data_IF_178912208356
#
_entry.id   IF_178912208356
#
_cell.length_a   1.000
_cell.length_b   1.000
_cell.length_c   1.000
_cell.angle_alpha   90.00
_cell.angle_beta   90.00
_cell.angle_gamma   90.00
#
_symmetry.space_group_name_H-M   'P 1'
#
loop_
_entity.id
_entity.type
_entity.pdbx_description
1 polymer ?
#
# COMPACT_ATOMS: atom_id res chain seq x y z
N UNK A 1 -26.22 -35.04 4.76
CA UNK A 1 -26.30 -33.34 4.74
C UNK A 1 -25.67 -32.80 4.06
N UNK A 2 -25.94 -32.42 2.35
CA UNK A 2 -24.96 -31.27 1.62
C UNK A 2 -24.46 -30.53 2.31
N UNK A 3 -23.25 -30.75 2.76
CA UNK A 3 -22.05 -28.97 3.24
C UNK A 3 -22.16 -28.13 1.81
N UNK A 4 -22.93 -27.36 1.47
CA UNK A 4 -23.09 -26.45 0.45
C UNK A 4 -21.72 -25.72 0.75
N UNK A 5 -20.56 -25.78 0.39
CA UNK A 5 -19.55 -24.77 0.43
C UNK A 5 -19.65 -24.02 -0.96
N UNK A 6 -20.01 -23.34 0.05
CA UNK A 6 -20.16 -21.73 -1.49
C UNK A 6 -18.84 -20.98 -0.86
N UNK A 7 -17.77 -21.39 -2.02
CA UNK A 7 -16.45 -20.92 -1.51
C UNK A 7 -16.79 -19.52 -1.23
N UNK A 8 -15.97 -18.85 -0.38
CA UNK A 8 -16.11 -17.28 -0.11
C UNK A 8 -16.06 -16.79 -1.51
N UNK A 9 -16.99 -16.12 -1.81
CA UNK A 9 -16.20 -14.85 -3.59
C UNK A 9 -15.40 -13.63 -2.71
N UNK A 10 -14.12 -13.88 -3.32
CA UNK A 10 -13.33 -12.73 -2.87
C UNK A 10 -13.43 -11.56 -3.75
N UNK A 11 -13.55 -10.28 -3.12
CA UNK A 11 -13.83 -8.86 -4.07
C UNK A 11 -11.86 -8.42 -4.60
N UNK A 12 -11.68 -8.22 -5.13
CA UNK A 12 -10.59 -7.61 -5.43
C UNK A 12 -10.59 -6.28 -4.44
N UNK A 13 -9.50 -5.74 -4.13
CA UNK A 13 -9.15 -4.34 -3.50
C UNK A 13 -8.38 -3.45 -4.08
N UNK A 14 -7.02 -4.23 -4.07
CA UNK A 14 -5.66 -3.60 -5.02
C UNK A 14 -4.80 -4.56 -5.30
N UNK A 15 -4.31 -4.13 -6.59
CA UNK A 15 -2.97 -4.67 -6.71
C UNK A 15 -1.59 -4.16 -6.74
N UNK A 16 -0.87 -4.81 -6.26
CA UNK A 16 0.12 -4.25 -6.06
C UNK A 16 1.85 -5.09 -6.90
N UNK A 17 2.96 -4.36 -7.05
CA UNK A 17 4.22 -4.74 -7.56
C UNK A 17 4.70 -6.04 -7.09
N UNK A 18 4.98 -5.36 -4.88
CA UNK A 18 6.15 -6.72 -4.25
C UNK A 18 4.57 -7.20 -3.42
N UNK A 19 5.22 -8.46 -2.79
CA UNK A 19 4.66 -8.97 -1.52
C UNK A 19 4.33 -8.47 -0.40
N UNK A 20 5.57 -7.49 0.24
CA UNK A 20 5.68 -6.61 0.71
C UNK A 20 4.57 -5.20 0.61
N UNK A 21 4.59 -4.60 0.04
CA UNK A 21 3.58 -3.84 -0.72
C UNK A 21 2.36 -4.21 -0.44
N UNK A 22 1.94 -5.02 -0.58
CA UNK A 22 0.58 -5.58 -0.80
C UNK A 22 0.50 -6.13 0.74
N UNK A 23 1.27 -6.36 2.01
CA UNK A 23 1.29 -6.82 3.00
C UNK A 23 1.12 -5.99 3.86
N UNK A 24 1.43 -4.60 3.48
CA UNK A 24 1.54 -3.19 4.02
C UNK A 24 0.18 -2.86 3.63
N UNK A 25 -0.41 -3.01 2.20
CA UNK A 25 -1.71 -2.23 1.91
C UNK A 25 -2.91 -3.19 2.87
N UNK A 26 -2.96 -4.68 2.65
CA UNK A 26 -3.73 -5.64 3.91
C UNK A 26 -3.29 -4.95 5.09
N UNK A 27 -2.59 -4.37 5.96
CA UNK A 27 -2.33 -3.89 7.38
C UNK A 27 -3.00 -1.94 7.33
N UNK A 28 -3.01 -1.75 6.25
CA UNK A 28 -3.67 -0.24 5.70
C UNK A 28 -5.28 -0.33 5.70
N UNK A 29 -5.45 -1.35 5.43
CA UNK A 29 -7.11 -2.03 4.81
C UNK A 29 -8.39 -1.23 5.58
N UNK A 30 -8.43 -1.20 7.20
CA UNK A 30 -9.46 -1.43 7.95
C UNK A 30 -8.81 -0.63 9.03
N UNK A 31 -9.53 -0.35 10.02
CA UNK A 31 -9.06 -0.03 11.50
C UNK A 31 -8.79 -1.59 12.10
N UNK A 32 -9.00 -2.36 11.51
CA UNK A 32 -8.30 -3.98 12.18
C UNK A 32 -7.34 -4.88 12.04
N UNK A 33 -7.25 -6.02 12.80
CA UNK A 33 -5.74 -6.59 13.04
C UNK A 33 -6.12 -7.90 12.20
N UNK A 34 -4.79 -8.15 11.15
CA UNK A 34 -4.94 -9.16 10.65
C UNK A 34 -4.03 -10.35 10.74
N UNK A 35 -4.54 -11.56 11.12
CA UNK A 35 -3.03 -12.06 10.84
C UNK A 35 -3.29 -13.71 10.40
N UNK A 36 -2.01 -14.02 9.76
CA UNK A 36 -1.93 -15.06 8.67
C UNK A 36 -3.33 -16.46 9.59
N UNK A 37 -3.53 -16.64 8.71
CA UNK A 37 -5.01 -17.96 8.77
C UNK A 37 -4.00 -19.26 8.27
N UNK A 38 -3.64 -19.25 7.31
CA UNK A 38 -3.21 -20.11 6.40
C UNK A 38 -2.81 -20.07 4.67
N UNK A 39 -2.24 -20.82 4.08
CA UNK A 39 -1.34 -20.82 3.21
C UNK A 39 -1.88 -21.83 1.82
N UNK A 40 -1.98 -21.50 0.57
CA UNK A 40 -2.71 -22.28 -0.33
C UNK A 40 -1.11 -23.62 -0.58
N UNK A 41 -0.44 -23.29 0.13
CA UNK A 41 0.86 -24.81 -0.03
C UNK A 41 1.68 -24.51 -1.47
N UNK A 42 2.00 -25.37 -1.55
CA UNK A 42 2.80 -25.15 -2.92
C UNK A 42 2.04 -25.34 -4.20
N UNK A 43 0.68 -25.51 -4.42
CA UNK A 43 -0.21 -25.73 -5.49
C UNK A 43 -0.95 -24.05 -5.85
N UNK A 44 -0.70 -23.23 -4.37
CA UNK A 44 -1.53 -21.89 -4.72
C UNK A 44 -0.68 -20.81 -4.01
N UNK A 45 -0.41 -20.11 -4.99
CA UNK A 45 -0.26 -19.11 -4.81
C UNK A 45 -0.46 -18.01 -3.97
N UNK A 46 -1.35 -17.94 -3.01
CA UNK A 46 -2.03 -17.21 -2.09
C UNK A 46 -1.88 -17.31 -1.02
N UNK A 47 -1.59 -16.79 0.08
CA UNK A 47 -1.36 -16.06 1.93
C UNK A 47 -3.02 -15.52 1.77
N UNK A 48 -3.60 -16.22 3.54
CA UNK A 48 -4.96 -15.83 3.60
C UNK A 48 -4.57 -15.67 5.45
N UNK A 49 -5.38 -14.37 5.55
CA UNK A 49 -5.53 -13.36 6.43
C UNK A 49 -6.58 -13.75 6.97
N UNK A 50 -6.65 -13.98 8.62
CA UNK A 50 -8.53 -13.48 9.07
C UNK A 50 -8.17 -12.92 10.17
N UNK A 51 -9.04 -11.97 10.53
CA UNK A 51 -9.06 -10.88 11.56
C UNK A 51 -8.93 -11.06 12.73
N UNK A 52 -8.46 -10.51 13.40
CA UNK A 52 -8.17 -11.02 15.18
C UNK A 52 -9.20 -9.97 15.95
N UNK A 53 -10.02 -8.83 15.59
CA UNK A 53 -10.12 -7.98 16.26
C UNK A 53 -11.54 -7.98 16.78
N UNK A 54 -12.10 -9.76 16.21
CA UNK A 54 -13.38 -9.45 16.48
C UNK A 54 -13.76 -11.13 16.54
N UNK A 55 -14.45 -11.82 17.43
CA UNK A 55 -14.80 -13.27 18.30
C UNK A 55 -15.31 -13.80 16.43
N UNK A 56 -15.03 -15.21 16.41
CA UNK A 56 -15.74 -15.73 15.13
C UNK A 56 -15.79 -15.04 14.30
N UNK A 57 -14.70 -13.97 13.73
CA UNK A 57 -15.11 -12.92 12.80
C UNK A 57 -14.95 -14.00 11.65
N UNK A 58 -15.54 -13.84 9.93
CA UNK A 58 -15.76 -14.32 8.93
C UNK A 58 -15.18 -13.38 8.06
N UNK A 59 -14.22 -11.89 8.44
CA UNK A 59 -13.62 -11.44 7.69
C UNK A 59 -12.52 -12.17 7.39
N UNK A 60 -12.40 -12.60 6.18
CA UNK A 60 -10.76 -12.80 4.84
C UNK A 60 -9.92 -12.11 4.30
N UNK A 61 -9.32 -11.64 4.31
CA UNK A 61 -8.42 -11.10 3.58
C UNK A 61 -7.45 -12.13 2.43
N UNK A 62 -7.17 -11.94 1.02
CA UNK A 62 -5.87 -12.79 0.76
C UNK A 62 -5.04 -12.14 -0.39
N UNK A 63 -3.98 -12.45 -0.32
CA UNK A 63 -3.34 -12.01 -0.62
C UNK A 63 -2.47 -13.07 -2.23
N UNK A 64 -3.16 -12.96 -3.01
CA UNK A 64 -2.38 -13.65 -4.66
C UNK A 64 -1.39 -13.22 -5.53
N UNK A 65 -0.49 -13.63 -5.65
CA UNK A 65 0.27 -14.03 -6.53
C UNK A 65 -0.28 -14.30 -7.95
N UNK A 66 -0.64 -13.22 -8.76
CA UNK A 66 -1.23 -12.94 -9.97
C UNK A 66 0.39 -13.13 -10.92
N UNK A 67 0.54 -14.20 -11.61
CA UNK A 67 1.09 -14.22 -13.39
C UNK A 67 0.38 -14.29 -14.36
N UNK A 68 0.49 -13.25 -15.04
CA UNK A 68 -0.30 -14.06 -16.39
C UNK A 68 0.74 -14.36 -17.44
N UNK A 69 0.13 -15.29 -18.65
CA UNK A 69 0.81 -15.97 -19.39
C UNK A 69 1.48 -15.12 -20.38
N UNK A 70 0.97 -13.73 -20.50
CA UNK A 70 1.89 -13.46 -21.10
C UNK A 70 2.90 -12.23 -20.56
N UNK A 71 4.27 -12.45 -21.12
CA UNK A 71 5.34 -13.21 -20.77
C UNK A 71 6.02 -10.75 -20.27
N UNK A 72 5.21 -10.68 -20.97
CA UNK A 72 5.72 -9.16 -20.77
C UNK A 72 5.22 -8.68 -20.31
N UNK A 73 4.10 -9.17 -18.83
CA UNK A 73 3.46 -8.84 -17.91
C UNK A 73 4.07 -9.03 -16.91
N UNK A 74 4.50 -7.75 -15.77
CA UNK A 74 5.33 -8.59 -14.49
C UNK A 74 4.57 -9.24 -13.50
N UNK A 75 4.68 -10.33 -12.63
CA UNK A 75 3.72 -10.51 -11.75
C UNK A 75 3.42 -9.25 -10.91
N UNK A 76 2.20 -9.60 -10.28
CA UNK A 76 1.78 -8.63 -9.74
C UNK A 76 0.96 -9.44 -8.22
N UNK A 77 0.66 -8.93 -7.10
CA UNK A 77 0.17 -9.35 -6.06
C UNK A 77 -1.38 -8.53 -5.75
N UNK A 78 -2.15 -9.29 -6.27
CA UNK A 78 -3.89 -8.77 -5.75
C UNK A 78 -4.06 -9.21 -4.49
N UNK A 79 -4.78 -7.81 -3.80
CA UNK A 79 -5.07 -8.28 -2.21
C UNK A 79 -6.82 -8.32 -2.41
N UNK A 80 -7.16 -8.91 -1.74
CA UNK A 80 -8.68 -9.22 -1.98
C UNK A 80 -9.58 -9.76 -0.70
N UNK A 81 -10.75 -9.48 -0.49
CA UNK A 81 -11.25 -9.85 0.73
C UNK A 81 -12.55 -10.39 0.77
N UNK A 82 -13.36 -11.00 1.81
CA UNK A 82 -14.47 -11.75 1.73
C UNK A 82 -14.64 -11.75 2.87
N UNK A 83 -16.04 -12.01 3.13
CA UNK A 83 -16.68 -11.96 4.13
C UNK A 83 -17.08 -10.42 5.12
N UNK A 84 -17.91 -10.58 6.29
CA UNK A 84 -17.99 -9.23 7.03
C UNK A 84 -17.51 -9.21 8.06
N UNK A 85 -16.98 -8.23 8.71
CA UNK A 85 -16.60 -8.43 10.14
C UNK A 85 -17.96 -9.14 11.10
N UNK A 86 -17.35 -9.16 12.29
CA UNK A 86 -18.33 -9.73 13.47
C UNK A 86 -18.42 -8.85 14.19
N UNK A 87 -19.98 -8.18 15.44
CA UNK A 87 -19.63 -7.36 15.93
C UNK A 87 -19.25 -7.36 17.48
N UNK A 88 -18.60 -8.37 17.56
CA UNK A 88 -18.18 -8.92 19.27
C UNK A 88 -16.68 -8.45 19.00
N UNK A 89 -16.18 -7.55 19.65
CA UNK A 89 -14.96 -7.20 19.86
C UNK A 89 -13.83 -8.30 20.68
N UNK A 90 -12.97 -8.45 20.46
CA UNK A 90 -12.07 -9.49 21.20
C UNK A 90 -10.78 -8.80 22.13
N UNK A 91 -10.52 -9.16 22.76
CA UNK A 91 -9.11 -8.87 23.72
C UNK A 91 -7.86 -8.97 23.13
N UNK A 92 -7.94 -9.84 22.25
CA UNK A 92 -6.99 -10.47 21.16
C UNK A 92 -5.55 -9.18 20.55
N UNK A 93 -4.71 -9.65 21.08
CA UNK A 93 -3.53 -8.83 20.60
C UNK A 93 -2.63 -9.57 19.61
N UNK A 94 -2.18 -9.12 18.84
CA UNK A 94 -1.23 -9.22 17.32
C UNK A 94 -0.05 -9.52 17.80
N UNK A 95 0.88 -10.38 17.50
CA UNK A 95 2.32 -10.81 18.21
C UNK A 95 2.88 -10.08 17.06
N UNK A 96 4.37 -9.53 17.33
CA UNK A 96 4.96 -8.45 16.73
C UNK A 96 4.01 -6.92 16.56
N UNK A 97 4.76 -5.99 15.93
CA UNK A 97 4.46 -4.61 15.44
C UNK A 97 3.98 -4.80 14.39
N UNK A 98 2.40 -4.12 14.11
CA UNK A 98 1.95 -3.88 13.13
C UNK A 98 2.63 -3.68 11.63
N UNK A 99 2.60 -3.60 10.54
CA UNK A 99 2.81 -3.48 9.03
C UNK A 99 2.97 -1.79 8.81
N UNK A 100 1.65 -1.20 9.17
CA UNK A 100 1.50 -0.15 9.19
C UNK A 100 1.91 0.96 9.84
N UNK A 101 2.33 0.54 10.76
CA UNK A 101 3.63 1.76 11.93
C UNK A 101 4.44 1.09 11.84
N UNK A 102 5.10 -0.10 11.56
CA UNK A 102 6.45 -0.67 12.00
C UNK A 102 7.45 0.38 11.25
N UNK A 103 7.37 0.53 9.94
CA UNK A 103 8.40 1.45 9.65
C UNK A 103 8.74 2.46 10.49
N UNK A 104 7.64 3.50 11.14
CA UNK A 104 8.08 4.68 11.66
C UNK A 104 8.53 4.24 13.19
N UNK A 105 7.93 3.52 13.85
CA UNK A 105 8.98 2.61 15.05
C UNK A 105 10.11 2.17 14.89
N UNK A 106 10.26 1.57 13.62
CA UNK A 106 12.09 1.71 13.17
C UNK A 106 12.52 2.91 13.16
N UNK A 107 11.78 3.49 12.63
CA UNK A 107 12.86 5.15 12.13
C UNK A 107 12.98 5.94 13.86
N UNK A 108 11.77 5.95 14.39
CA UNK A 108 11.86 6.69 15.80
C UNK A 108 12.94 6.26 16.74
N UNK A 109 12.83 4.86 16.55
CA UNK A 109 14.26 3.95 17.23
C UNK A 109 15.49 3.97 16.67
N UNK A 110 15.78 4.33 15.38
CA UNK A 110 16.88 4.57 14.80
C UNK A 110 17.73 5.82 15.16
N UNK A 111 16.54 7.09 15.47
CA UNK A 111 17.13 8.16 15.58
C UNK A 111 17.49 8.03 17.03
N UNK A 112 17.18 6.92 17.88
CA UNK A 112 17.83 6.94 19.62
C UNK A 112 16.88 6.86 20.45
N UNK A 113 15.74 7.25 19.80
CA UNK A 113 14.38 7.27 20.60
C UNK A 113 13.55 6.12 21.59
N UNK A 114 13.70 6.47 23.43
CA UNK A 114 13.08 5.49 23.92
C UNK A 114 11.63 4.78 23.58
N UNK A 115 11.58 3.71 24.09
CA UNK A 115 10.53 3.07 23.63
C UNK A 115 9.32 3.61 24.43
N UNK A 116 9.20 4.31 25.24
CA UNK A 116 8.20 5.45 26.29
C UNK A 116 8.13 6.38 24.97
N UNK A 117 8.92 7.37 24.79
CA UNK A 117 8.98 8.47 24.27
C UNK A 117 8.23 7.68 22.60
N UNK A 118 8.61 6.89 21.78
CA UNK A 118 8.38 6.68 20.88
C UNK A 118 6.57 6.07 21.15
N UNK A 119 6.21 5.51 21.78
CA UNK A 119 4.73 5.15 21.85
C UNK A 119 3.95 6.63 21.97
N UNK A 120 4.40 7.63 22.89
CA UNK A 120 3.83 8.75 23.07
C UNK A 120 3.62 9.82 21.97
N UNK A 121 5.16 9.36 20.68
CA UNK A 121 5.40 10.51 19.22
C UNK A 121 4.14 10.24 18.69
N UNK A 122 3.97 8.61 18.71
CA UNK A 122 3.12 7.54 17.68
C UNK A 122 1.70 8.18 17.87
N UNK A 123 1.49 7.99 19.32
CA UNK A 123 -0.13 8.72 19.78
C UNK A 123 -0.51 9.66 19.80
N UNK A 124 0.26 10.57 19.76
CA UNK A 124 0.12 12.19 19.58
C UNK A 124 0.06 12.45 17.76
N UNK A 125 0.70 11.68 16.70
CA UNK A 125 0.47 11.77 15.72
C UNK A 125 -0.56 11.48 15.19
N UNK A 126 -0.88 10.24 15.54
CA UNK A 126 -2.75 9.78 15.62
C UNK A 126 -3.69 9.85 16.18
N UNK A 127 -3.71 10.80 16.90
CA UNK A 127 -4.12 11.49 17.94
C UNK A 127 -6.29 11.37 16.92
N UNK A 128 -5.71 12.26 16.19
CA UNK A 128 -7.06 12.14 15.40
C UNK A 128 -7.54 11.11 14.71
N UNK A 129 -6.76 10.03 14.70
CA UNK A 129 -6.98 8.72 13.51
C UNK A 129 -6.68 7.89 14.35
N UNK A 130 -8.47 7.61 14.84
CA UNK A 130 -8.56 6.10 15.94
C UNK A 130 -8.32 4.89 15.37
N UNK A 131 -8.42 4.82 13.99
CA UNK A 131 -8.50 3.38 12.98
C UNK A 131 -6.37 3.56 13.20
N UNK A 132 -6.29 4.28 13.08
CA UNK A 132 -4.16 3.61 13.22
C UNK A 132 -4.05 4.04 14.85
N UNK A 133 -4.45 4.62 16.01
CA UNK A 133 -4.53 4.22 17.12
C UNK A 133 -4.40 2.64 17.93
N UNK A 134 -5.42 2.23 17.49
CA UNK A 134 -5.41 0.57 17.42
C UNK A 134 -4.44 -0.15 16.81
N UNK A 135 -3.58 0.08 16.13
CA UNK A 135 -2.23 -0.56 15.54
C UNK A 135 -0.87 0.09 16.28
N UNK A 136 -1.53 0.98 17.01
CA UNK A 136 -0.11 1.12 18.06
C UNK A 136 0.21 0.40 18.99
N UNK A 137 1.93 -0.01 19.03
CA UNK A 137 2.13 -1.51 19.45
C UNK A 137 2.35 -1.12 20.96
N UNK A 138 2.01 -1.99 21.64
CA UNK A 138 2.71 -1.80 23.57
C UNK A 138 3.98 -1.86 23.23
N UNK A 139 4.57 -1.25 24.80
CA UNK A 139 6.21 -0.79 25.23
C UNK A 139 7.06 -2.24 24.98
N UNK A 140 5.86 -3.75 25.43
CA UNK A 140 6.63 -4.73 25.25
C UNK A 140 7.27 -4.86 23.67
N UNK A 141 6.46 -4.69 22.51
CA UNK A 141 6.55 -4.75 21.48
C UNK A 141 7.68 -3.77 21.00
N UNK A 142 7.07 -2.66 21.21
CA UNK A 142 8.57 -1.75 20.89
C UNK A 142 9.96 -2.44 22.04
N UNK A 143 10.22 -2.31 22.41
CA UNK A 143 11.47 -3.16 23.84
C UNK A 143 11.98 -3.92 22.79
N UNK A 144 11.25 -5.11 22.37
CA UNK A 144 11.70 -6.45 21.60
C UNK A 144 12.19 -5.78 20.43
N UNK A 145 11.58 -5.24 18.90
CA UNK A 145 11.76 -4.37 18.39
C UNK A 145 13.26 -3.82 18.15
N UNK A 146 13.60 -2.90 19.56
CA UNK A 146 14.72 -2.23 19.68
C UNK A 146 15.54 -3.75 19.79
N UNK A 147 15.77 -4.06 20.49
CA UNK A 147 16.76 -5.56 20.76
C UNK A 147 17.04 -6.33 19.37
N UNK A 148 15.70 -6.36 18.85
CA UNK A 148 16.10 -6.82 17.40
C UNK A 148 17.07 -5.89 16.26
N UNK A 149 16.61 -5.11 16.27
CA UNK A 149 17.14 -3.65 15.67
C UNK A 149 19.22 -4.04 16.16
N UNK A 150 19.15 -4.20 17.50
CA UNK A 150 20.64 -3.92 17.85
C UNK A 150 21.00 -5.45 17.55
N UNK A 151 20.73 -6.58 17.31
CA UNK A 151 21.03 -7.93 17.50
C UNK A 151 21.76 -8.11 15.83
N UNK A 152 20.89 -7.22 14.95
CA UNK A 152 20.80 -7.53 13.16
C UNK A 152 22.02 -6.18 13.08
N UNK A 153 22.96 -5.53 13.82
CA UNK A 153 23.96 -4.49 13.63
C UNK A 153 23.03 -3.02 12.98
N UNK A 154 21.81 -2.90 13.25
CA UNK A 154 21.40 -1.66 12.20
C UNK A 154 21.97 -0.75 13.07
N UNK A 155 22.46 0.32 12.08
CA UNK A 155 23.60 1.27 13.00
C UNK A 155 22.83 2.20 13.38
N UNK A 156 22.51 2.63 14.70
CA UNK A 156 21.99 3.56 15.51
C UNK A 156 23.53 4.69 15.26
N UNK A 157 23.41 5.63 14.67
CA UNK A 157 24.34 6.65 14.76
C UNK A 157 24.13 7.22 16.13
N UNK A 158 24.80 7.24 16.55
CA UNK A 158 25.74 7.83 17.64
C UNK A 158 25.88 7.40 19.18
N UNK A 159 25.26 6.33 19.77
CA UNK A 159 25.19 4.90 20.65
C UNK A 159 27.03 5.04 20.78
N UNK A 160 27.23 5.67 21.68
CA UNK A 160 28.67 5.32 23.27
C UNK A 160 28.67 3.74 23.24
N UNK A 161 29.39 2.67 22.60
CA UNK A 161 29.66 1.32 23.13
C UNK A 161 30.05 1.50 24.87
N UNK A 162 29.18 1.38 25.35
CA UNK A 162 29.89 0.56 26.94
C UNK A 162 29.07 -1.15 26.91
N UNK A 163 30.10 -1.55 26.30
CA UNK A 163 29.68 -3.02 26.49
C UNK A 163 29.96 -3.81 27.99
N UNK A 164 28.55 -4.30 28.11
CA UNK A 164 28.39 -5.16 29.09
C UNK A 164 28.67 -6.70 28.90
N UNK A 165 29.76 -7.32 29.87
CA UNK A 165 30.06 -9.16 29.33
C UNK A 165 28.86 -9.77 29.59
N UNK A 166 28.66 -10.42 28.44
CA UNK A 166 27.60 -11.77 28.20
C UNK A 166 27.82 -12.88 29.75
N UNK A 167 26.82 -12.73 30.25
CA UNK A 167 26.43 -13.94 31.19
C UNK A 167 25.67 -15.01 30.72
N UNK A 168 26.47 -16.44 30.30
CA UNK A 168 25.85 -17.46 29.78
C UNK A 168 24.83 -18.06 30.42
N UNK A 169 23.66 -18.40 29.94
CA UNK A 169 22.26 -18.82 30.66
C UNK A 169 22.18 -20.34 29.39
N UNK A 170 22.28 -21.41 30.54
CA UNK A 170 22.27 -23.00 30.22
C UNK A 170 21.31 -23.19 29.43
N UNK A 171 21.54 -24.20 28.67
CA UNK A 171 20.73 -25.16 27.73
C UNK A 171 19.02 -25.51 28.16
N UNK A 172 17.96 -25.41 28.18
CA UNK A 172 17.42 -26.38 28.56
C UNK A 172 16.39 -26.13 27.09
N UNK A 173 16.07 -27.71 26.44
CA UNK A 173 15.15 -28.11 25.01
C UNK A 173 14.05 -27.05 24.10
N UNK A 174 14.44 -26.94 23.51
CA UNK A 174 13.92 -26.08 22.47
C UNK A 174 13.39 -27.11 21.10
N UNK A 175 12.37 -27.47 20.92
CA UNK A 175 11.58 -27.86 19.51
C UNK A 175 11.77 -27.10 18.71
N UNK A 176 12.45 -27.93 17.40
CA UNK A 176 12.78 -27.39 16.03
C UNK A 176 11.21 -27.15 15.19
N UNK A 177 11.37 -25.44 15.11
CA UNK A 177 10.52 -25.10 14.05
C UNK A 177 11.84 -24.94 13.27
N UNK A 178 11.83 -25.51 12.23
CA UNK A 178 12.45 -25.07 11.02
C UNK A 178 11.96 -23.89 10.30
N UNK A 179 13.28 -22.85 10.66
CA UNK A 179 14.05 -22.42 9.04
C UNK A 179 13.37 -21.74 7.87
N UNK A 180 13.28 -20.37 7.91
CA UNK A 180 13.30 -19.40 6.85
C UNK A 180 14.70 -18.89 6.82
N UNK A 181 15.77 -19.01 5.56
CA UNK A 181 16.62 -18.57 5.25
C UNK A 181 16.27 -17.69 3.76
N UNK A 182 16.32 -16.61 3.90
CA UNK A 182 16.92 -15.79 2.87
C UNK A 182 18.18 -15.39 3.07
N UNK A 183 19.12 -15.44 1.82
CA UNK A 183 20.08 -15.08 1.48
C UNK A 183 20.17 -13.60 0.42
N UNK A 184 20.39 -12.52 1.10
CA UNK A 184 21.08 -11.86 -0.07
C UNK A 184 22.36 -11.27 -0.10
N UNK A 185 22.99 -11.25 -1.29
CA UNK A 185 24.55 -11.19 -1.52
C UNK A 185 25.15 -10.51 -2.22
N UNK A 186 25.48 -9.11 -1.92
CA UNK A 186 26.42 -7.77 -2.29
C UNK A 186 26.94 -8.02 -3.52
N UNK A 187 27.10 -7.30 -4.14
CA UNK A 187 27.92 -6.08 -4.24
C UNK A 187 27.96 -5.30 -5.53
N UNK A 188 28.84 -4.42 -5.63
CA UNK A 188 29.79 -3.61 -6.60
C UNK A 188 29.61 -2.24 -5.81
N UNK A 189 30.91 -1.75 -5.67
CA UNK A 189 31.73 -0.74 -5.20
C UNK A 189 31.63 -0.04 -7.22
N UNK A 190 31.97 1.44 -7.01
CA UNK A 190 33.13 2.71 -7.20
C UNK A 190 33.40 3.69 -6.65
N UNK A 191 34.20 3.74 -6.03
CA UNK A 191 34.68 5.53 -5.41
C UNK A 191 35.39 6.29 -6.38
N UNK A 192 35.10 7.52 -6.58
CA UNK A 192 35.69 8.40 -7.44
C UNK A 192 35.54 9.81 -6.28
N UNK A 193 37.35 10.12 -5.58
CA UNK A 193 37.50 11.18 -4.79
C UNK A 193 37.89 12.36 -6.24
N UNK A 194 37.31 13.52 -5.68
CA UNK A 194 38.25 15.01 -5.22
C UNK A 194 37.89 15.74 -4.89
N UNK A 195 39.06 16.27 -4.14
CA UNK A 195 39.01 17.68 -3.00
C UNK A 195 38.98 18.85 -3.84
N UNK A 196 38.40 20.12 -3.85
CA UNK A 196 38.73 21.40 -3.19
C UNK A 196 38.39 22.63 -2.91
N UNK A 197 38.14 23.26 -1.69
CA UNK A 197 38.27 24.59 -0.79
C UNK A 197 37.94 25.60 -1.59
N UNK A 198 37.33 26.70 -0.72
CA UNK A 198 36.97 27.62 -0.52
C UNK A 198 36.62 28.79 -1.41
N UNK A 199 35.96 29.90 -1.45
CA UNK A 199 35.78 31.03 -0.39
C UNK A 199 34.85 31.89 -0.99
N UNK A 200 33.88 32.31 0.36
CA UNK A 200 33.57 33.61 0.66
C UNK A 200 32.03 33.75 0.14
N UNK A 201 31.21 34.23 1.41
CA UNK A 201 30.67 35.56 1.41
C UNK A 201 30.43 36.68 0.67
N UNK A 202 29.35 37.09 0.47
CA UNK A 202 27.91 38.00 1.56
C UNK A 202 27.13 38.16 0.69
N UNK A 203 25.28 38.31 1.33
CA UNK A 203 24.53 39.21 1.28
C UNK A 203 23.26 38.81 2.06
N UNK A 204 23.28 40.31 3.18
CA UNK A 204 21.80 39.82 4.03
C UNK A 204 20.85 41.00 3.63
N UNK A 205 19.95 40.63 3.78
CA UNK A 205 18.83 41.55 3.32
C UNK A 205 17.65 41.17 3.67
N UNK A 206 16.64 41.10 4.46
CA UNK A 206 15.59 42.59 5.12
C UNK A 206 14.33 41.29 6.65
N UNK A 207 15.23 42.55 7.33
CA UNK A 207 13.59 43.24 8.01
C UNK A 207 12.33 42.54 7.67
N UNK A 208 10.94 42.55 8.62
CA UNK A 208 10.83 43.48 9.38
C UNK A 208 9.70 41.91 10.29
N UNK A 209 9.44 41.95 11.59
CA UNK A 209 8.42 41.69 12.30
C UNK A 209 6.96 42.51 12.52
N UNK A 210 6.10 42.87 12.06
CA UNK A 210 5.05 42.68 13.00
C UNK A 210 3.44 41.98 12.36
N UNK A 211 3.00 41.90 13.35
CA UNK A 211 1.39 41.49 14.06
C UNK A 211 0.45 42.52 14.27
N UNK A 212 -0.65 42.28 13.66
CA UNK A 212 -1.80 42.50 14.19
C UNK A 212 -3.08 42.24 12.77
N UNK A 213 -3.97 41.03 13.62
CA UNK A 213 -5.54 40.82 13.60
C UNK A 213 -6.41 41.93 13.41
N UNK A 214 -8.25 41.74 13.40
CA UNK A 214 -8.36 41.27 12.42
C UNK A 214 -9.83 41.70 11.37
N UNK A 215 -11.19 41.39 11.44
CA UNK A 215 -12.13 41.56 10.43
C UNK A 215 -12.13 41.74 8.58
N UNK A 216 -12.90 41.61 7.93
CA UNK A 216 -14.35 40.74 8.15
C UNK A 216 -14.87 39.47 7.67
N UNK A 217 -16.07 39.39 7.91
CA UNK A 217 -16.77 38.21 8.03
C UNK A 217 -17.31 38.68 6.11
N UNK A 218 -16.89 37.60 5.30
CA UNK A 218 -17.19 37.52 4.27
C UNK A 218 -18.02 36.07 3.38
N UNK A 219 -19.29 35.70 3.69
CA UNK A 219 -20.42 34.50 3.43
C UNK A 219 -19.50 33.95 2.35
N UNK A 220 -18.67 33.65 1.92
CA UNK A 220 -18.30 32.53 0.63
C UNK A 220 -18.86 31.49 0.91
N UNK A 221 -20.28 30.69 0.23
CA UNK A 221 -20.44 29.92 0.15
C UNK A 221 -19.62 28.57 -0.30
N UNK A 222 -19.22 27.93 0.97
CA UNK A 222 -18.16 26.62 0.93
C UNK A 222 -18.84 25.65 -0.12
N UNK A 223 -18.60 25.56 -1.21
CA UNK A 223 -18.83 24.37 -2.16
C UNK A 223 -18.36 23.60 -1.74
N UNK A 224 -18.56 22.15 -1.05
CA UNK A 224 -17.66 21.33 -0.73
C UNK A 224 -17.59 20.84 -2.06
N UNK A 225 -16.03 21.15 -2.13
CA UNK A 225 -15.47 20.30 -3.57
C UNK A 225 -14.68 18.93 -2.79
N UNK A 226 -15.51 18.35 -2.71
CA UNK A 226 -15.19 16.78 -3.27
C UNK A 226 -14.15 16.77 -4.11
N UNK A 227 -13.09 16.69 -3.16
CA UNK A 227 -11.82 16.79 -4.36
C UNK A 227 -12.40 15.87 -5.37
N UNK A 228 -11.90 16.26 -7.01
CA UNK A 228 -11.91 15.11 -8.08
C UNK A 228 -11.43 14.16 -7.73
N UNK A 229 -11.90 12.86 -7.26
CA UNK A 229 -11.30 11.87 -7.36
C UNK A 229 -10.34 11.04 -8.24
N UNK A 230 -10.87 11.18 -9.12
CA UNK A 230 -10.02 11.35 -10.42
C UNK A 230 -9.12 12.25 -11.02
N UNK A 231 -8.83 13.50 -10.02
CA UNK A 231 -7.73 14.49 -10.36
C UNK A 231 -6.60 13.45 -11.49
N UNK A 232 -6.51 14.27 -12.81
CA UNK A 232 -5.89 13.83 -14.11
C UNK A 232 -4.37 14.18 -13.62
N UNK A 233 -3.56 14.93 -12.94
CA UNK A 233 -2.26 15.35 -12.50
C UNK A 233 -1.96 14.56 -11.34
N UNK A 234 -2.95 14.14 -10.45
CA UNK A 234 -2.67 12.86 -9.49
C UNK A 234 -2.71 11.63 -9.70
N UNK A 235 -3.61 11.07 -10.72
CA UNK A 235 -3.81 9.72 -11.13
C UNK A 235 -2.33 9.76 -12.08
N UNK A 236 -2.02 10.67 -12.95
CA UNK A 236 -0.63 10.49 -13.71
C UNK A 236 0.96 10.12 -12.70
N UNK A 237 0.68 11.21 -11.87
CA UNK A 237 1.95 11.10 -10.68
C UNK A 237 2.33 9.39 -10.13
N UNK A 238 0.97 9.03 -9.60
CA UNK A 238 0.91 7.66 -8.87
C UNK A 238 0.95 6.68 -10.15
N UNK A 239 0.48 6.89 -10.98
CA UNK A 239 0.37 5.42 -12.21
C UNK A 239 2.24 5.82 -12.76
N UNK A 240 2.56 6.61 -12.65
CA UNK A 240 4.07 6.74 -13.28
C UNK A 240 4.69 6.26 -12.20
N UNK A 241 4.52 6.42 -10.89
CA UNK A 241 5.13 6.14 -9.76
C UNK A 241 4.99 4.48 -9.55
N UNK A 242 3.60 3.99 -9.31
CA UNK A 242 3.13 2.76 -9.11
C UNK A 242 2.26 2.38 -10.52
N UNK A 243 3.40 1.66 -11.27
CA UNK A 243 2.24 1.19 -13.03
C UNK A 243 1.26 0.29 -12.50
N UNK A 244 1.70 -0.36 -11.33
CA UNK A 244 0.64 -1.77 -11.11
C UNK A 244 -0.79 -1.98 -10.16
N UNK A 245 -0.81 -0.03 -9.87
CA UNK A 245 -1.81 0.49 -9.55
C UNK A 245 -3.43 0.20 -9.71
N UNK A 246 -3.71 0.64 -11.79
CA UNK A 246 -4.46 0.70 -12.05
C UNK A 246 -5.06 -0.69 -12.62
N UNK A 247 -4.33 -1.57 -12.13
CA UNK A 247 -4.61 -2.99 -12.78
C UNK A 247 -6.25 -3.45 -11.88
N UNK A 248 -6.98 -3.97 -12.97
CA UNK A 248 -7.91 -4.40 -12.72
C UNK A 248 -9.55 -3.15 -12.24
N UNK A 249 -8.87 -1.69 -12.56
CA UNK A 249 -9.54 -0.71 -12.99
C UNK A 249 -10.52 -0.87 -14.45
N UNK A 250 -11.90 -0.61 -14.15
CA UNK A 250 -12.48 -0.18 -15.81
C UNK A 250 -12.33 0.88 -16.39
N UNK A 251 -12.41 0.83 -17.73
CA UNK A 251 -12.92 1.48 -18.33
C UNK A 251 -13.30 1.59 -19.61
N UNK A 252 -13.75 2.53 -20.00
CA UNK A 252 -14.53 2.25 -21.76
C UNK A 252 -13.59 2.64 -22.47
N UNK A 253 -14.13 2.27 -23.65
CA UNK A 253 -13.59 2.52 -25.35
C UNK A 253 -15.08 2.74 -26.00
N UNK A 254 -14.63 4.27 -26.17
CA UNK A 254 -15.78 4.44 -27.58
C UNK A 254 -15.60 4.05 -28.87
N UNK A 255 -17.08 3.56 -29.66
CA UNK A 255 -16.94 3.14 -30.99
C UNK A 255 -17.65 3.87 -31.55
N UNK A 256 -17.76 4.49 -32.86
CA UNK A 256 -18.75 5.07 -33.33
C UNK A 256 -18.74 4.34 -34.98
N UNK A 257 -19.96 4.33 -35.13
CA UNK A 257 -20.60 3.48 -36.75
C UNK A 257 -21.79 4.11 -37.14
N UNK A 258 -21.98 3.66 -38.23
CA UNK A 258 -23.18 4.29 -39.49
C UNK A 258 -23.80 2.95 -39.75
N UNK A 259 -25.34 3.64 -38.67
CA UNK A 259 -26.32 2.20 -38.88
C UNK A 259 -26.71 2.11 -39.93
N UNK A 260 -26.68 0.60 -40.74
CA UNK A 260 -27.18 0.71 -42.01
C UNK A 260 -28.52 1.38 -42.43
N UNK A 261 -28.55 2.17 -43.79
CA UNK A 261 -29.85 2.98 -43.69
C UNK A 261 -30.15 3.90 -43.30
N UNK A 262 -29.50 4.59 -42.40
CA UNK A 262 -29.84 5.75 -41.42
C UNK A 262 -28.07 6.38 -41.66
N UNK A 263 -28.18 8.04 -41.93
CA UNK A 263 -26.98 8.84 -41.63
C UNK A 263 -26.65 8.86 -40.73
N UNK A 264 -27.24 8.18 -39.32
CA UNK A 264 -27.17 8.58 -38.11
C UNK A 264 -26.35 7.75 -37.47
N UNK A 265 -24.95 8.74 -36.93
CA UNK A 265 -23.78 8.09 -36.01
C UNK A 265 -24.31 7.56 -34.80
N UNK A 266 -24.03 6.11 -34.66
CA UNK A 266 -24.63 5.77 -33.78
C UNK A 266 -23.02 5.51 -32.33
N UNK A 267 -23.18 5.57 -31.18
CA UNK A 267 -22.00 5.79 -30.55
C UNK A 267 -22.31 4.18 -29.66
N UNK A 268 -21.37 3.49 -29.48
CA UNK A 268 -21.09 2.40 -28.34
C UNK A 268 -20.23 2.48 -27.83
N UNK A 269 -20.50 2.17 -26.50
CA UNK A 269 -19.64 1.75 -25.33
C UNK A 269 -19.17 0.64 -25.00
N UNK A 270 -17.91 -0.03 -25.15
CA UNK A 270 -17.58 -1.25 -24.67
C UNK A 270 -16.46 -0.99 -23.52
N UNK A 271 -17.00 -1.77 -22.41
CA UNK A 271 -16.32 -1.45 -21.07
C UNK A 271 -15.13 -2.61 -20.97
N UNK A 272 -14.07 -2.43 -20.85
CA UNK A 272 -12.95 -2.91 -20.33
C UNK A 272 -12.17 -3.02 -19.25
N UNK A 273 -11.07 -3.28 -18.86
CA UNK A 273 -10.39 -4.10 -17.66
C UNK A 273 -8.79 -4.02 -17.92
N UNK A 274 -8.12 -2.99 -17.14
CA UNK A 274 -6.74 -3.10 -17.05
C UNK A 274 -6.51 -4.52 -16.59
N UNK A 275 -5.58 -5.10 -17.63
CA UNK A 275 -4.83 -6.39 -16.67
C UNK A 275 -3.93 -6.61 -16.49
N UNK A 276 -2.90 -5.98 -16.74
CA UNK A 276 -1.32 -5.28 -16.97
C UNK A 276 -0.71 -4.22 -17.01
N UNK A 277 0.40 -4.20 -17.58
CA UNK A 277 1.25 -3.59 -18.06
C UNK A 277 2.41 -3.81 -18.58
N UNK A 278 3.22 -3.35 -19.46
CA UNK A 278 4.38 -3.33 -19.62
C UNK A 278 5.50 -2.41 -19.71
N UNK A 279 6.76 -2.81 -18.90
CA UNK A 279 7.79 -2.00 -18.81
C UNK A 279 9.19 -2.82 -19.42
N UNK A 280 9.52 -1.74 -20.65
CA UNK A 280 11.01 -2.46 -21.52
C UNK A 280 11.80 -1.23 -21.14
N UNK A 281 13.52 -1.89 -21.04
CA UNK A 281 14.50 -0.74 -19.79
C UNK A 281 14.60 0.49 -20.59
N UNK A 282 13.75 1.17 -21.54
CA UNK A 282 13.89 2.21 -21.86
C UNK A 282 12.71 3.02 -22.63
N UNK A 283 11.23 2.73 -21.90
CA UNK A 283 10.05 3.33 -22.37
C UNK A 283 9.43 3.58 -21.34
N UNK A 284 8.48 4.20 -21.07
CA UNK A 284 7.40 4.38 -19.98
C UNK A 284 6.23 3.51 -19.85
N UNK A 285 5.78 2.56 -18.76
CA UNK A 285 5.09 1.78 -18.97
C UNK A 285 4.31 1.76 -19.72
N UNK A 286 3.61 0.87 -20.54
CA UNK A 286 2.11 0.86 -21.34
C UNK A 286 1.24 -0.12 -19.92
N UNK A 287 -0.02 0.40 -20.51
CA UNK A 287 -1.04 -0.42 -19.89
C UNK A 287 -1.93 -1.42 -20.84
N UNK A 288 -2.15 -2.76 -20.90
CA UNK A 288 -2.45 -3.39 -21.06
C UNK A 288 -4.14 -3.74 -20.89
N UNK A 289 -5.11 -3.20 -21.65
CA UNK A 289 -6.33 -3.51 -21.20
C UNK A 289 -7.32 -4.64 -22.11
N UNK A 290 -7.92 -5.23 -21.71
CA UNK A 290 -8.92 -6.08 -22.48
C UNK A 290 -10.39 -5.97 -22.12
N UNK A 291 -11.08 -5.45 -23.55
CA UNK A 291 -12.11 -5.10 -23.42
C UNK A 291 -13.06 -6.35 -23.35
N UNK A 292 -14.50 -6.18 -23.26
CA UNK A 292 -15.66 -7.09 -23.44
C UNK A 292 -15.88 -8.05 -24.56
N UNK A 293 -15.09 -7.37 -26.05
CA UNK A 293 -15.52 -7.77 -27.26
C UNK A 293 -14.32 -9.00 -27.18
N UNK A 294 -13.52 -8.61 -26.45
CA UNK A 294 -12.46 -9.73 -26.40
C UNK A 294 -11.21 -9.07 -26.81
N UNK A 295 -11.23 -7.51 -27.26
CA UNK A 295 -10.09 -6.65 -28.24
C UNK A 295 -8.98 -6.50 -26.76
N UNK A 296 -7.74 -6.34 -27.36
CA UNK A 296 -6.77 -6.26 -26.57
C UNK A 296 -5.76 -4.78 -26.95
N UNK A 297 -5.68 -3.92 -26.10
CA UNK A 297 -5.22 -2.49 -26.20
C UNK A 297 -3.96 -2.22 -25.26
N UNK A 298 -3.08 -1.69 -25.85
CA UNK A 298 -1.68 -0.97 -25.12
C UNK A 298 -2.62 0.70 -25.24
N UNK A 299 -2.36 1.14 -23.93
CA UNK A 299 -2.26 2.38 -23.71
C UNK A 299 -1.20 3.18 -23.06
N UNK A 300 -1.16 4.22 -23.27
CA UNK A 300 -0.01 5.33 -22.47
C UNK A 300 -0.14 5.92 -21.95
N UNK A 301 0.67 6.66 -20.54
CA UNK A 301 0.02 6.89 -19.35
C UNK A 301 -0.86 7.61 -19.23
N UNK A 302 -0.81 8.75 -20.17
CA UNK A 302 -1.82 9.93 -20.67
C UNK A 302 -3.23 9.42 -21.34
N UNK A 303 -3.12 8.69 -22.14
CA UNK A 303 -4.40 7.90 -23.02
C UNK A 303 -5.04 7.34 -21.43
N UNK A 304 -4.47 6.59 -20.66
CA UNK A 304 -5.21 5.32 -19.52
C UNK A 304 -6.22 6.34 -18.92
N UNK A 305 -5.56 7.72 -18.64
CA UNK A 305 -6.17 8.85 -17.07
C UNK A 305 -7.39 9.04 -17.92
N UNK A 306 -6.95 9.45 -18.83
CA UNK A 306 -8.03 10.34 -19.95
C UNK A 306 -9.88 9.17 -19.68
N UNK A 307 -9.56 8.14 -20.49
CA UNK A 307 -10.31 6.73 -20.55
C UNK A 307 -10.67 6.56 -18.99
N UNK A 308 -10.02 6.23 -17.97
CA UNK A 308 -10.54 6.08 -16.62
C UNK A 308 -11.46 7.05 -16.47
N UNK A 309 -10.67 8.76 -16.52
CA UNK A 309 -11.90 9.51 -16.16
C UNK A 309 -13.27 10.07 -17.03
N UNK A 310 -13.04 9.77 -18.40
CA UNK A 310 -13.91 9.78 -19.19
C UNK A 310 -15.17 8.59 -18.81
N UNK A 311 -14.50 7.20 -18.52
CA UNK A 311 -15.48 6.13 -17.39
C UNK A 311 -16.03 6.44 -16.17
N UNK A 312 -15.70 6.93 -15.36
CA UNK A 312 -15.93 8.01 -14.14
C UNK A 312 -16.86 9.01 -14.64
N UNK A 313 -16.76 9.82 -15.25
CA UNK A 313 -17.97 11.16 -15.84
C UNK A 313 -18.90 10.37 -16.06
N UNK A 314 -19.16 8.85 -16.68
CA UNK A 314 -20.13 7.84 -17.71
C UNK A 314 -21.06 7.83 -16.08
N UNK A 315 -20.40 7.48 -14.98
CA UNK A 315 -20.54 6.61 -13.77
C UNK A 315 -20.49 5.13 -13.75
N UNK A 316 -19.49 4.85 -14.27
CA UNK A 316 -18.64 3.84 -14.23
C UNK A 316 -18.06 3.52 -13.28
N UNK A 317 -18.03 2.61 -12.77
CA UNK A 317 -17.02 2.19 -11.14
C UNK A 317 -16.23 1.91 -11.81
N UNK A 318 -14.85 3.00 -11.81
CA UNK A 318 -13.78 2.34 -12.33
C UNK A 318 -12.56 1.77 -11.71
N UNK A 319 -13.22 1.76 -10.01
CA UNK A 319 -12.03 0.72 -9.04
C UNK A 319 -12.78 -0.67 -8.97
N UNK A 320 -14.47 -1.35 -8.94
CA UNK A 320 -14.57 -2.10 -8.99
C UNK A 320 -14.73 -2.47 -7.48
N UNK A 321 -14.85 -1.29 -6.78
CA UNK A 321 -14.99 -1.24 -5.54
C UNK A 321 -16.27 -0.88 -5.01
N UNK A 322 -16.69 -1.60 -3.84
CA UNK A 322 -18.59 -1.35 -3.56
C UNK A 322 -19.02 0.40 -3.85
N UNK A 323 -19.29 0.81 -4.17
CA UNK A 323 -19.66 2.22 -4.09
C UNK A 323 -20.56 2.52 -2.47
N UNK A 324 -20.19 2.87 -1.50
CA UNK A 324 -20.83 2.94 -0.46
C UNK A 324 -21.91 3.70 -0.79
N UNK A 325 -22.82 3.46 -0.79
CA UNK A 325 -24.51 4.25 -0.71
C UNK A 325 -25.22 4.37 0.58
#
# INVERSE_FOLDING_TARGET
MARGSSASTYDPVSTHTTLEEAKLALHALDAFLYVTAYNYGAFGNGRVYRCISHEDCERRARILECSKDEEEIPVTFQLAVAGEHGDQITNRKRVGIDLSVKGEVDDLLARGMTPKKCLVTLQNKYADQPAMLVKIPDQGQVKNRLLTLRKHNWNIPGATTTSLPRRGRKRRGGWDESSESEYETETSTVDGDTSSKQSEEIATAEDDTSSKQPEEIDTVEVDSEEGDQFDKEQLMKEFAALPGRPVLWSITKKTKYIKDKSTDVVTEWTTGQVIGWQTKESCAPKWLVRFTDGEKKLFELEELVDEIREAAQLGLNVTGRPLDL
#
